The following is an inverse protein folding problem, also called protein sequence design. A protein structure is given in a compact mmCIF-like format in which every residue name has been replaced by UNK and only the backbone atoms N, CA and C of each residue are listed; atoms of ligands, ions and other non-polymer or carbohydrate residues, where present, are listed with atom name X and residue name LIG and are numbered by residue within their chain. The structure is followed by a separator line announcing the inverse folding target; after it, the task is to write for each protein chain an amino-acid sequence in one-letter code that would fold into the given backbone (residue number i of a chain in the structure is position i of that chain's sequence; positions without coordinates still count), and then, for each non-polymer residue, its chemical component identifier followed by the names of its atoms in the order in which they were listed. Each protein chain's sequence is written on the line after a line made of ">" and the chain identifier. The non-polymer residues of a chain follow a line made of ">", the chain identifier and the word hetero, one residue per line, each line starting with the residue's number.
data_IF_738009766341
#
_entry.id   IF_738009766341
#
_cell.length_a   1.000
_cell.length_b   1.000
_cell.length_c   1.000
_cell.angle_alpha   90.00
_cell.angle_beta   90.00
_cell.angle_gamma   90.00
#
_symmetry.space_group_name_H-M   'P 1'
#
loop_
_entity.id
_entity.type
_entity.pdbx_description
1 polymer ?
#
# COMPACT_ATOMS: atom_id res chain seq x y z
N UNK A 1 -34.44 2.88 37.32
CA UNK A 1 -33.91 1.76 36.08
C UNK A 1 -35.30 0.73 36.02
N UNK A 2 -35.84 0.75 34.66
CA UNK A 2 -37.00 -0.11 34.18
C UNK A 2 -36.29 -1.85 33.98
N UNK A 3 -37.27 -3.03 34.59
CA UNK A 3 -36.48 -4.12 34.88
C UNK A 3 -35.94 -4.64 33.32
N UNK A 4 -34.69 -4.41 32.59
CA UNK A 4 -34.14 -4.71 31.40
C UNK A 4 -33.62 -5.96 31.54
N UNK A 5 -34.10 -7.34 30.79
CA UNK A 5 -33.39 -8.13 31.03
C UNK A 5 -32.72 -8.65 29.94
N UNK A 6 -31.65 -7.71 28.99
CA UNK A 6 -30.80 -7.67 28.41
C UNK A 6 -29.71 -7.21 29.08
N UNK A 7 -30.04 -6.47 29.99
CA UNK A 7 -28.65 -5.86 30.89
C UNK A 7 -28.80 -6.89 31.73
N UNK A 8 -29.21 -7.75 32.04
CA UNK A 8 -29.19 -8.63 33.20
C UNK A 8 -28.09 -10.03 32.04
N UNK A 9 -28.44 -10.20 30.97
CA UNK A 9 -27.57 -11.08 29.99
C UNK A 9 -26.37 -10.77 30.06
N UNK A 10 -26.25 -9.23 29.71
CA UNK A 10 -24.95 -8.54 29.32
C UNK A 10 -24.33 -8.62 30.72
N UNK A 11 -24.77 -8.22 31.63
CA UNK A 11 -23.85 -8.26 32.81
C UNK A 11 -23.60 -10.20 33.00
N UNK A 12 -23.88 -10.92 32.64
CA UNK A 12 -23.80 -12.31 33.17
C UNK A 12 -22.61 -12.73 32.26
N UNK A 13 -22.88 -12.39 31.04
CA UNK A 13 -21.29 -12.50 29.52
C UNK A 13 -20.42 -11.75 29.99
N UNK A 14 -20.38 -10.52 30.73
CA UNK A 14 -19.25 -9.63 31.05
C UNK A 14 -19.41 -8.60 30.13
N UNK A 15 -20.34 -8.39 29.39
CA UNK A 15 -20.06 -7.23 28.01
C UNK A 15 -20.06 -5.74 28.59
N UNK A 16 -20.58 -5.90 29.86
CA UNK A 16 -21.38 -4.57 30.45
C UNK A 16 -19.72 -3.47 31.08
N UNK A 17 -19.91 -2.44 30.52
CA UNK A 17 -18.96 -1.01 31.00
C UNK A 17 -19.15 -1.31 32.63
N UNK A 18 -17.99 -1.13 33.59
CA UNK A 18 -18.07 -1.32 35.31
C UNK A 18 -19.06 0.05 35.31
N UNK A 19 -19.38 0.43 35.09
CA UNK A 19 -20.41 2.68 35.16
C UNK A 19 -21.70 1.19 35.23
N UNK A 20 -22.13 0.50 34.18
CA UNK A 20 -23.44 0.16 33.72
C UNK A 20 -23.58 -1.13 34.74
N UNK A 21 -22.46 -2.11 34.61
CA UNK A 21 -22.05 -3.34 36.20
C UNK A 21 -22.72 -3.04 37.69
N UNK A 22 -22.40 -1.61 38.20
CA UNK A 22 -22.62 -0.76 39.04
C UNK A 22 -24.15 -0.63 39.56
N UNK A 23 -24.50 -0.20 38.36
CA UNK A 23 -26.28 -0.21 38.29
C UNK A 23 -26.79 -0.90 38.55
N UNK A 24 -26.59 -2.53 37.58
CA UNK A 24 -27.64 -3.60 37.42
C UNK A 24 -27.31 -4.06 39.04
N UNK A 25 -26.24 -3.72 39.62
CA UNK A 25 -25.65 -4.45 40.92
C UNK A 25 -26.64 -4.48 41.73
N UNK A 26 -26.61 -2.60 41.81
CA UNK A 26 -27.98 -1.97 42.54
C UNK A 26 -28.99 -1.85 42.45
N UNK A 27 -29.66 -2.42 41.31
CA UNK A 27 -30.53 -2.99 40.34
C UNK A 27 -31.53 -4.41 41.85
N UNK A 28 -30.10 -5.16 41.05
CA UNK A 28 -30.56 -6.41 41.54
C UNK A 28 -30.55 -6.62 43.27
N UNK A 29 -30.54 -5.69 44.18
CA UNK A 29 -29.99 -5.43 45.18
C UNK A 29 -31.60 -5.56 45.84
N UNK A 30 -32.62 -4.41 45.25
CA UNK A 30 -33.65 -3.83 45.46
C UNK A 30 -34.69 -4.36 44.89
N UNK A 31 -34.81 -5.14 43.89
CA UNK A 31 -35.83 -6.00 42.84
C UNK A 31 -35.32 -7.44 42.70
N UNK A 32 -36.39 -7.91 43.69
CA UNK A 32 -36.48 -9.61 43.31
C UNK A 32 -36.73 -10.72 42.57
N UNK A 33 -37.54 -9.83 41.78
CA UNK A 33 -37.86 -10.16 40.09
C UNK A 33 -36.81 -10.04 39.50
N UNK A 34 -35.65 -9.49 39.22
CA UNK A 34 -34.46 -9.11 38.42
C UNK A 34 -33.34 -10.23 39.10
N UNK A 35 -33.50 -10.47 40.41
CA UNK A 35 -32.55 -11.41 41.40
C UNK A 35 -33.01 -12.63 41.05
N UNK A 36 -34.28 -12.82 41.05
CA UNK A 36 -34.45 -14.58 40.35
C UNK A 36 -34.25 -14.74 38.80
N UNK A 37 -34.26 -13.51 38.33
CA UNK A 37 -33.55 -14.04 37.05
C UNK A 37 -32.30 -14.41 36.85
N UNK A 38 -31.71 -13.29 37.42
CA UNK A 38 -30.29 -13.58 37.31
C UNK A 38 -29.86 -15.15 37.76
N UNK A 39 -30.33 -15.17 39.28
CA UNK A 39 -29.92 -16.75 39.53
C UNK A 39 -30.25 -17.42 38.44
N UNK A 40 -31.57 -17.76 37.87
CA UNK A 40 -32.01 -18.70 37.13
C UNK A 40 -30.89 -19.03 35.75
N UNK A 41 -30.47 -17.57 34.93
CA UNK A 41 -29.29 -17.90 33.80
C UNK A 41 -28.25 -17.91 34.61
N UNK A 42 -27.47 -17.50 35.57
CA UNK A 42 -26.33 -18.48 35.98
C UNK A 42 -26.48 -19.72 36.52
N UNK A 43 -27.62 -20.43 36.99
CA UNK A 43 -27.88 -21.64 37.31
C UNK A 43 -27.87 -22.17 35.74
N UNK A 44 -28.06 -22.00 34.99
CA UNK A 44 -28.18 -22.45 33.52
C UNK A 44 -26.93 -22.34 32.43
N UNK A 45 -26.15 -21.21 32.99
CA UNK A 45 -24.78 -20.98 32.57
C UNK A 45 -24.12 -21.94 33.56
N UNK A 46 -23.63 -22.20 34.74
CA UNK A 46 -23.30 -23.46 35.57
C UNK A 46 -23.41 -24.88 34.97
N UNK A 47 -24.06 -25.14 34.94
CA UNK A 47 -24.94 -26.54 34.45
C UNK A 47 -24.47 -26.24 32.89
N UNK A 48 -24.52 -25.47 32.14
CA UNK A 48 -23.84 -26.03 30.63
C UNK A 48 -22.26 -25.51 30.91
N UNK A 49 -21.73 -25.21 31.94
CA UNK A 49 -20.33 -25.34 31.68
C UNK A 49 -19.73 -27.01 32.86
N UNK A 50 -20.86 -27.15 33.63
CA UNK A 50 -20.65 -28.58 34.06
C UNK A 50 -20.31 -29.65 32.84
N UNK A 51 -21.50 -29.37 31.97
CA UNK A 51 -21.73 -30.66 30.66
C UNK A 51 -21.42 -30.40 29.38
N UNK A 52 -20.47 -28.99 29.33
CA UNK A 52 -20.28 -28.29 27.81
C UNK A 52 -19.07 -28.76 27.46
N UNK A 53 -17.93 -29.41 28.67
CA UNK A 53 -17.07 -29.91 27.93
C UNK A 53 -16.80 -31.49 26.74
N UNK A 54 -16.58 -31.29 25.88
CA UNK A 54 -16.87 -32.20 24.81
C UNK A 54 -15.59 -32.30 23.94
N UNK A 55 -14.71 -33.30 24.65
CA UNK A 55 -13.53 -33.43 24.08
C UNK A 55 -13.42 -33.63 22.05
N UNK A 56 -12.70 -32.60 21.39
CA UNK A 56 -12.46 -32.11 20.07
C UNK A 56 -12.12 -33.94 19.70
N UNK A 57 -12.73 -33.53 18.82
CA UNK A 57 -12.58 -35.30 17.62
C UNK A 57 -10.93 -34.70 16.84
N UNK A 58 -10.23 -35.88 17.32
CA UNK A 58 -9.07 -36.12 16.72
C UNK A 58 -8.93 -35.88 15.22
N UNK A 59 -8.27 -35.25 14.72
CA UNK A 59 -7.96 -34.48 13.38
C UNK A 59 -9.45 -34.15 12.79
N UNK A 60 -10.14 -33.58 13.82
CA UNK A 60 -10.96 -32.11 13.31
C UNK A 60 -10.05 -30.86 12.53
N UNK A 61 -8.95 -30.45 13.39
CA UNK A 61 -8.28 -29.58 12.88
C UNK A 61 -7.67 -29.49 11.61
N UNK A 62 -7.62 -30.72 11.04
CA UNK A 62 -7.37 -31.42 9.01
C UNK A 62 -8.57 -31.14 8.64
N UNK A 63 -9.70 -31.47 9.41
CA UNK A 63 -11.06 -31.39 8.46
C UNK A 63 -11.48 -29.92 8.25
N UNK A 64 -11.72 -29.48 9.83
CA UNK A 64 -12.28 -27.71 9.44
C UNK A 64 -11.33 -26.68 9.49
N UNK A 65 -9.89 -27.14 9.05
CA UNK A 65 -8.74 -26.37 7.99
C UNK A 65 -7.84 -27.05 7.39
N UNK A 66 -8.63 -27.37 6.62
CA UNK A 66 -7.62 -28.30 5.26
C UNK A 66 -6.52 -27.28 4.82
N UNK A 67 -5.24 -27.79 5.11
CA UNK A 67 -3.95 -26.94 5.00
C UNK A 67 -4.93 -26.66 3.29
N UNK A 68 -4.95 -25.11 3.34
CA UNK A 68 -4.53 -24.69 2.29
C UNK A 68 -2.99 -24.39 2.01
N UNK A 69 -2.39 -25.49 1.85
CA UNK A 69 -1.12 -26.15 2.10
C UNK A 69 -0.58 -25.26 0.97
N UNK A 70 -0.10 -23.88 1.66
CA UNK A 70 0.72 -22.78 0.56
C UNK A 70 0.60 -23.17 -0.71
N UNK A 71 -0.45 -22.46 -1.30
CA UNK A 71 -0.54 -22.16 -2.51
C UNK A 71 1.03 -21.42 -3.15
N UNK A 72 1.86 -21.53 -2.04
CA UNK A 72 3.20 -21.09 -3.28
C UNK A 72 3.33 -22.18 -4.42
N UNK A 73 2.77 -22.80 -5.00
CA UNK A 73 2.65 -23.58 -5.96
C UNK A 73 2.30 -21.99 -6.65
N UNK A 74 3.06 -21.38 -6.91
CA UNK A 74 3.51 -19.77 -7.47
C UNK A 74 2.29 -19.99 -9.01
N UNK A 75 1.48 -19.46 -9.14
CA UNK A 75 0.80 -19.55 -10.35
C UNK A 75 1.46 -18.16 -11.09
N UNK A 76 2.67 -18.83 -11.53
CA UNK A 76 3.66 -18.31 -12.16
C UNK A 76 2.55 -17.65 -13.31
N UNK A 77 2.60 -15.97 -13.21
CA UNK A 77 1.34 -15.59 -13.81
C UNK A 77 2.18 -14.86 -15.30
N UNK A 78 2.70 -16.13 -16.64
CA UNK A 78 3.21 -16.10 -17.75
C UNK A 78 3.45 -14.67 -18.19
N UNK A 79 2.33 -13.57 -18.19
CA UNK A 79 2.12 -12.37 -18.73
C UNK A 79 2.74 -11.21 -18.12
N UNK A 80 2.99 -11.67 -17.13
CA UNK A 80 3.55 -10.56 -16.02
C UNK A 80 5.07 -10.21 -16.69
N UNK A 81 5.90 -11.16 -17.36
CA UNK A 81 7.05 -10.81 -17.75
C UNK A 81 6.86 -10.24 -19.29
N UNK A 82 5.81 -10.35 -19.72
CA UNK A 82 5.54 -10.06 -21.11
C UNK A 82 4.87 -8.12 -20.79
N UNK A 83 4.22 -7.88 -20.22
CA UNK A 83 3.91 -6.69 -19.70
C UNK A 83 5.32 -5.90 -19.36
N UNK A 84 5.83 -6.18 -18.42
CA UNK A 84 7.32 -5.38 -18.34
C UNK A 84 7.99 -5.24 -19.82
N UNK A 85 8.21 -6.07 -20.64
CA UNK A 85 9.12 -5.93 -21.41
C UNK A 85 8.31 -5.09 -21.92
N UNK A 86 7.07 -5.09 -22.68
CA UNK A 86 6.38 -4.74 -23.65
C UNK A 86 6.36 -3.07 -22.90
N UNK A 87 6.24 -2.64 -21.41
CA UNK A 87 5.98 -1.38 -21.19
C UNK A 87 7.61 -0.68 -21.73
N UNK A 88 8.42 -1.66 -21.14
CA UNK A 88 9.85 -0.68 -21.83
C UNK A 88 9.82 -0.71 -22.83
N UNK A 89 9.86 -1.56 -24.09
CA UNK A 89 9.66 -1.32 -25.45
C UNK A 89 8.64 0.21 -25.64
N UNK A 90 8.17 -0.07 -25.29
CA UNK A 90 7.09 1.41 -25.34
C UNK A 90 7.66 2.72 -24.89
N UNK A 91 7.78 2.59 -23.73
CA UNK A 91 9.15 3.80 -23.48
C UNK A 91 10.20 4.27 -23.90
N UNK A 92 10.72 3.35 -24.68
CA UNK A 92 11.89 3.35 -25.68
C UNK A 92 11.32 4.13 -27.14
N UNK A 93 10.51 3.49 -27.47
CA UNK A 93 10.29 3.99 -29.14
C UNK A 93 9.35 5.00 -28.95
N UNK A 94 8.33 5.79 -27.40
CA UNK A 94 8.20 6.89 -27.49
C UNK A 94 9.25 7.98 -27.19
N UNK A 95 9.91 7.44 -26.25
CA UNK A 95 11.43 8.59 -26.12
C UNK A 95 11.86 8.72 -27.46
N UNK A 96 12.29 7.75 -28.56
CA UNK A 96 12.97 8.01 -29.84
C UNK A 96 12.12 8.64 -30.59
N UNK A 97 10.85 8.90 -30.56
CA UNK A 97 10.04 9.51 -31.38
C UNK A 97 9.49 10.98 -30.84
N UNK A 98 9.85 11.47 -29.95
CA UNK A 98 9.55 12.67 -29.11
C UNK A 98 11.14 13.25 -28.62
N UNK A 99 12.14 12.92 -29.35
CA UNK A 99 14.04 12.84 -29.26
C UNK A 99 14.01 13.61 -30.69
N UNK A 100 13.49 12.97 -31.74
CA UNK A 100 14.11 13.35 -33.14
C UNK A 100 13.96 14.77 -33.53
N UNK A 101 13.02 15.90 -33.19
CA UNK A 101 13.35 17.06 -33.27
C UNK A 101 13.65 18.12 -32.75
N UNK A 102 14.75 17.63 -31.77
CA UNK A 102 15.47 18.29 -30.47
C UNK A 102 16.90 18.26 -31.10
N UNK A 103 17.52 16.95 -31.98
CA UNK A 103 18.60 16.68 -32.28
C UNK A 103 18.92 17.85 -33.22
N UNK A 104 18.38 18.29 -34.29
CA UNK A 104 18.56 18.94 -35.12
C UNK A 104 19.36 20.36 -34.56
N UNK A 105 18.54 20.58 -33.79
CA UNK A 105 18.77 22.01 -33.23
C UNK A 105 19.58 22.14 -32.90
N UNK A 106 19.99 21.35 -31.69
CA UNK A 106 21.63 21.21 -31.35
C UNK A 106 22.37 20.85 -32.06
N UNK A 107 22.49 20.50 -32.84
CA UNK A 107 23.88 19.84 -33.66
C UNK A 107 24.15 21.22 -34.84
N UNK A 108 23.03 21.74 -35.70
CA UNK A 108 22.81 22.88 -36.03
C UNK A 108 23.52 24.37 -35.53
N UNK A 109 23.21 24.44 -34.56
CA UNK A 109 24.26 25.62 -33.18
C UNK A 109 25.29 25.20 -32.91
N UNK A 110 25.61 23.54 -32.33
CA UNK A 110 26.99 22.93 -32.33
C UNK A 110 27.87 23.49 -33.35
N UNK A 111 27.51 23.06 -34.67
CA UNK A 111 27.96 23.24 -36.09
C UNK A 111 28.45 24.97 -36.23
N UNK A 112 27.46 25.62 -36.20
CA UNK A 112 27.66 27.47 -35.85
C UNK A 112 28.36 27.63 -35.46
N UNK A 113 28.07 27.45 -33.41
CA UNK A 113 29.83 28.09 -32.72
C UNK A 113 30.92 27.52 -33.06
N UNK A 114 31.25 26.48 -34.11
CA UNK A 114 32.38 25.79 -34.76
C UNK A 114 33.24 26.17 -35.51
N UNK A 115 32.13 26.56 -36.76
CA UNK A 115 32.39 27.78 -37.95
C UNK A 115 32.68 28.85 -36.97
N UNK A 116 31.56 29.41 -36.57
CA UNK A 116 31.74 30.99 -35.86
C UNK A 116 33.33 31.02 -35.18
N UNK A 117 33.80 30.06 -34.65
CA UNK A 117 35.10 29.92 -33.85
C UNK A 117 35.99 30.43 -34.67
N UNK A 118 36.03 29.79 -35.84
CA UNK A 118 36.98 29.53 -36.33
C UNK A 118 36.97 30.75 -37.52
N UNK A 119 35.91 31.65 -38.12
CA UNK A 119 36.44 32.93 -38.23
C UNK A 119 37.12 34.00 -37.25
N UNK A 120 36.94 33.84 -35.91
CA UNK A 120 37.27 34.44 -34.88
C UNK A 120 38.59 34.77 -34.93
N UNK A 121 39.65 33.63 -35.90
CA UNK A 121 41.21 32.82 -35.08
C UNK A 121 41.97 33.60 -36.40
N UNK A 122 41.05 34.23 -37.37
CA UNK A 122 41.78 34.74 -38.66
C UNK A 122 41.71 35.49 -39.32
N UNK A 123 40.86 36.75 -38.40
CA UNK A 123 40.76 38.51 -38.80
C UNK A 123 41.59 39.14 -37.83
N UNK A 124 41.95 40.12 -37.14
CA UNK A 124 42.72 40.10 -35.66
C UNK A 124 42.01 42.05 -35.74
N UNK A 125 41.18 42.28 -34.84
CA UNK A 125 40.82 43.34 -34.32
C UNK A 125 39.33 43.75 -34.22
N UNK A 126 38.78 43.29 -32.64
CA UNK A 126 37.75 44.39 -33.04
C UNK A 126 36.87 43.38 -31.93
N UNK A 127 36.77 44.18 -30.69
CA UNK A 127 36.40 43.90 -29.18
C UNK A 127 34.79 44.24 -29.69
N UNK A 128 34.34 43.18 -29.36
CA UNK A 128 32.47 42.80 -29.23
C UNK A 128 32.32 41.63 -27.99
N UNK A 129 31.54 42.16 -27.46
CA UNK A 129 30.96 40.59 -26.16
C UNK A 129 29.89 40.73 -26.30
N UNK A 130 29.70 39.09 -26.21
CA UNK A 130 28.98 37.89 -26.68
C UNK A 130 27.80 38.20 -25.20
N UNK A 131 26.65 38.09 -26.16
CA UNK A 131 25.21 38.25 -25.98
C UNK A 131 25.22 36.84 -25.08
N UNK A 132 24.10 36.57 -23.56
CA UNK A 132 23.71 35.33 -22.92
C UNK A 132 22.94 34.92 -24.03
N UNK A 133 22.97 33.33 -23.60
CA UNK A 133 22.34 32.43 -23.77
C UNK A 133 22.17 31.21 -22.98
N UNK A 134 20.84 30.56 -21.99
CA UNK A 134 19.92 29.90 -21.92
C UNK A 134 20.81 28.32 -21.63
N UNK A 135 21.95 28.12 -21.07
CA UNK A 135 22.80 27.14 -20.40
C UNK A 135 21.81 26.06 -19.47
N UNK A 136 20.13 26.58 -19.01
CA UNK A 136 19.61 26.26 -18.01
C UNK A 136 18.59 25.37 -18.14
N UNK A 137 18.04 25.15 -19.21
CA UNK A 137 16.61 24.45 -19.48
C UNK A 137 17.13 23.53 -19.91
N UNK A 138 18.31 23.13 -20.79
CA UNK A 138 18.44 21.20 -21.06
C UNK A 138 19.13 20.25 -20.29
N UNK A 139 19.80 21.03 -18.50
CA UNK A 139 19.91 20.61 -18.06
C UNK A 139 18.69 20.45 -16.72
N UNK A 140 17.94 20.88 -17.17
CA UNK A 140 16.69 20.67 -15.75
C UNK A 140 15.80 19.21 -16.23
N UNK A 141 15.63 19.52 -17.90
CA UNK A 141 14.96 18.57 -18.81
C UNK A 141 15.75 17.15 -18.86
N UNK A 142 16.88 16.94 -19.06
CA UNK A 142 17.84 15.14 -18.29
C UNK A 142 17.16 15.17 -17.70
N UNK A 143 17.16 15.69 -15.65
CA UNK A 143 17.35 15.39 -14.50
C UNK A 143 15.65 14.91 -14.04
N UNK A 144 15.09 15.57 -15.16
CA UNK A 144 13.45 15.10 -14.92
C UNK A 144 13.10 13.82 -15.68
N UNK A 145 13.73 13.49 -16.45
CA UNK A 145 13.41 12.09 -17.71
C UNK A 145 13.82 11.22 -16.93
N UNK A 146 15.27 11.40 -16.51
CA UNK A 146 16.19 10.32 -15.81
C UNK A 146 15.93 10.11 -14.47
N UNK A 147 15.18 11.07 -13.45
CA UNK A 147 14.06 10.71 -12.23
C UNK A 147 13.29 9.82 -12.56
N UNK A 148 12.37 10.25 -13.59
CA UNK A 148 11.05 9.17 -13.72
C UNK A 148 11.37 7.55 -13.67
N UNK A 149 12.39 7.63 -14.65
CA UNK A 149 13.24 5.95 -15.18
C UNK A 149 13.25 5.28 -13.90
N UNK A 150 14.50 5.96 -12.91
CA UNK A 150 14.80 5.30 -12.32
C UNK A 150 13.32 5.09 -10.76
N UNK A 151 12.94 6.29 -10.69
CA UNK A 151 11.18 6.61 -9.92
C UNK A 151 10.95 4.80 -9.86
N UNK A 152 10.06 4.73 -11.40
CA UNK A 152 9.56 3.42 -11.79
C UNK A 152 10.38 2.12 -11.54
N UNK A 153 11.56 2.50 -11.89
CA UNK A 153 12.49 0.95 -11.33
C UNK A 153 12.33 0.58 -10.12
N UNK A 154 12.51 1.94 -8.99
CA UNK A 154 12.66 1.47 -7.96
C UNK A 154 11.16 1.08 -7.28
N UNK A 155 9.81 1.56 -7.85
CA UNK A 155 8.18 1.46 -7.38
C UNK A 155 8.35 -0.15 -7.76
N UNK A 156 9.18 -0.72 -9.15
CA UNK A 156 8.44 -1.51 -9.37
C UNK A 156 9.24 -2.75 -8.79
N UNK A 157 10.28 -2.52 -8.09
CA UNK A 157 11.20 -3.33 -7.61
C UNK A 157 10.76 -4.07 -6.44
N UNK A 158 10.02 -2.37 -5.41
CA UNK A 158 9.78 -2.45 -4.43
C UNK A 158 8.47 -3.21 -4.07
N UNK A 159 7.56 -3.21 -5.42
CA UNK A 159 6.19 -3.57 -5.13
C UNK A 159 6.49 -5.35 -5.10
N UNK A 160 7.60 -5.79 -5.76
CA UNK A 160 8.04 -7.14 -6.42
C UNK A 160 8.39 -7.79 -4.75
N UNK A 161 9.30 -7.00 -3.87
CA UNK A 161 9.71 -7.07 -2.54
C UNK A 161 8.84 -7.40 -1.12
N UNK A 162 7.71 -6.28 -1.96
CA UNK A 162 6.61 -6.55 -0.89
C UNK A 162 5.90 -7.52 -1.13
N UNK A 163 5.89 -7.75 -1.96
CA UNK A 163 4.71 -8.92 -2.23
C UNK A 163 5.20 -10.31 -2.06
N UNK A 164 6.48 -10.22 -2.12
CA UNK A 164 7.19 -11.55 -1.52
C UNK A 164 7.74 -12.14 0.13
N UNK A 165 7.02 -10.97 0.68
CA UNK A 165 7.39 -11.02 2.16
C UNK A 165 5.39 -11.24 2.89
#
# INVERSE_FOLDING_TARGET
>A
MTCDEEALTEYLDGELSPERCAVVEAHVKDCASCRATLEKLKAGSTAFRAHGHVDVPVGLEKAAFPDKGRDTAGRERPWVPALVVASLTAVVFVSGKLLKPQVSGIFNQAMGMISGAASTVGDGGGMGTPVGGDAGSSLLSLLLVGGAVAGVAAALVYLWKRRRR
#
